data_IF_937145470992
#
_entry.id   IF_937145470992
#
_cell.length_a   1.000
_cell.length_b   1.000
_cell.length_c   1.000
_cell.angle_alpha   90.00
_cell.angle_beta   90.00
_cell.angle_gamma   90.00
#
_symmetry.space_group_name_H-M   'P 1'
#
loop_
_entity.id
_entity.type
_entity.pdbx_description
1 polymer ?
#
# COMPACT_ATOMS: atom_id res chain seq x y z
N UNK A 1 14.50 3.52 2.32
CA UNK A 1 13.27 3.70 2.79
C UNK A 1 11.79 4.21 0.91
N UNK A 2 11.31 3.60 0.86
CA UNK A 2 9.86 4.25 -0.66
C UNK A 2 9.32 4.97 -0.56
N UNK A 3 9.57 5.55 -1.37
CA UNK A 3 8.65 6.52 -1.83
C UNK A 3 7.36 6.37 -1.32
N UNK A 4 6.64 5.34 -1.75
CA UNK A 4 5.31 4.98 -1.17
C UNK A 4 4.90 4.74 0.07
N UNK A 5 6.11 4.54 1.05
CA UNK A 5 5.68 4.16 2.21
C UNK A 5 6.21 5.53 2.94
N UNK A 6 7.00 6.42 2.37
CA UNK A 6 7.30 7.95 3.19
C UNK A 6 5.59 9.33 2.82
N UNK A 7 5.11 8.63 1.49
CA UNK A 7 3.70 8.85 1.42
C UNK A 7 2.74 8.56 2.20
N UNK A 8 2.57 7.18 2.28
CA UNK A 8 2.09 6.42 3.16
C UNK A 8 1.80 7.34 4.90
N UNK A 9 3.18 7.14 4.71
CA UNK A 9 3.48 7.84 6.49
C UNK A 9 3.19 9.45 6.51
N UNK A 10 2.78 9.98 5.69
CA UNK A 10 2.41 11.36 5.19
C UNK A 10 0.79 11.75 5.07
N UNK A 11 0.23 10.87 4.46
CA UNK A 11 -0.97 10.50 4.00
C UNK A 11 -1.69 10.29 5.30
N UNK A 12 -1.30 9.46 6.28
CA UNK A 12 -2.26 9.39 7.71
C UNK A 12 -1.89 9.76 8.61
N UNK A 13 -0.69 10.37 8.79
CA UNK A 13 0.07 11.23 9.69
C UNK A 13 0.85 10.20 10.70
N UNK A 14 1.01 9.16 10.14
CA UNK A 14 1.20 8.24 11.04
C UNK A 14 3.32 7.67 10.77
N UNK A 15 3.99 8.08 11.66
CA UNK A 15 5.49 7.49 11.14
C UNK A 15 5.39 6.24 11.54
N UNK A 16 4.51 5.31 12.37
CA UNK A 16 4.74 4.07 12.98
C UNK A 16 4.51 2.69 11.72
N UNK A 17 3.91 3.38 10.76
CA UNK A 17 3.38 2.84 9.44
C UNK A 17 4.56 2.33 9.03
N UNK A 18 4.53 0.80 8.92
CA UNK A 18 5.46 -0.24 8.04
C UNK A 18 5.07 -0.45 6.59
N UNK A 19 5.75 -0.47 6.15
CA UNK A 19 5.06 -1.68 4.47
C UNK A 19 5.38 -3.00 4.77
N UNK A 20 4.40 -3.88 4.37
CA UNK A 20 4.27 -5.32 4.55
C UNK A 20 4.71 -5.87 2.82
N UNK A 21 4.21 -4.81 1.66
CA UNK A 21 4.57 -5.19 0.65
C UNK A 21 3.95 -4.03 -0.39
N UNK A 22 4.86 -4.01 -1.63
CA UNK A 22 4.61 -2.87 -2.21
C UNK A 22 5.00 -3.30 -3.83
N UNK A 23 4.29 -2.47 -4.39
CA UNK A 23 4.05 -2.96 -6.01
C UNK A 23 4.46 -1.95 -6.78
N UNK A 24 5.60 -1.58 -7.71
CA UNK A 24 5.47 -0.48 -9.28
C UNK A 24 4.69 -1.33 -10.16
N UNK A 25 4.08 -0.41 -10.70
CA UNK A 25 3.11 -0.59 -12.32
C UNK A 25 3.40 0.66 -13.07
N UNK A 26 3.33 0.64 -14.33
CA UNK A 26 3.67 1.22 -15.39
C UNK A 26 2.69 2.84 -15.41
N UNK A 27 1.53 2.51 -14.14
CA UNK A 27 0.77 3.95 -14.19
C UNK A 27 0.92 4.10 -12.98
N UNK A 28 1.77 4.29 -12.03
CA UNK A 28 1.57 4.53 -10.49
C UNK A 28 2.50 2.88 -9.28
N UNK A 29 1.97 3.70 -8.05
CA UNK A 29 2.82 2.32 -7.06
C UNK A 29 1.34 2.35 -6.25
N UNK A 30 1.70 0.88 -5.60
CA UNK A 30 0.74 0.12 -4.89
C UNK A 30 1.74 -0.72 -3.56
N UNK A 31 0.64 0.00 -2.19
CA UNK A 31 1.52 -0.84 -0.83
C UNK A 31 0.85 -1.47 0.09
N UNK A 32 0.51 -2.42 0.59
CA UNK A 32 0.01 -2.79 2.03
C UNK A 32 0.58 -2.12 2.95
N UNK A 33 0.25 -1.56 3.83
CA UNK A 33 0.81 -0.77 5.03
C UNK A 33 0.49 -1.25 6.61
N UNK A 34 0.67 -1.70 7.57
CA UNK A 34 0.77 -1.84 8.54
C UNK A 34 1.05 -0.70 9.97
N UNK A 35 -0.10 0.12 10.48
CA UNK A 35 -0.27 1.26 11.27
C UNK A 35 0.10 -0.01 12.81
N UNK A 36 1.52 0.34 13.33
CA UNK A 36 1.61 -0.80 15.05
C UNK A 36 0.83 0.14 15.78
N UNK A 37 1.17 1.41 15.50
CA UNK A 37 0.20 2.09 16.81
C UNK A 37 -1.04 1.92 16.63
N UNK A 38 -2.12 1.97 15.75
CA UNK A 38 -3.71 1.62 14.87
C UNK A 38 -4.30 0.23 14.78
N UNK A 39 -3.29 -0.86 14.96
CA UNK A 39 -3.41 -2.21 15.12
C UNK A 39 -4.48 -2.18 13.14
N UNK A 40 -4.16 -1.31 12.50
CA UNK A 40 -4.82 -1.45 10.62
C UNK A 40 -4.01 -1.50 9.98
N UNK A 41 -4.56 -2.36 8.85
CA UNK A 41 -3.65 -2.73 7.48
C UNK A 41 -4.10 -1.82 6.75
N UNK A 42 -3.57 -0.74 6.28
CA UNK A 42 -3.97 0.22 4.87
C UNK A 42 -3.58 -0.83 3.18
N UNK A 43 -4.35 -0.71 2.74
CA UNK A 43 -4.21 -1.04 0.95
C UNK A 43 -3.85 0.78 0.61
N UNK A 44 -3.04 1.00 -0.27
CA UNK A 44 -2.94 2.21 -1.04
C UNK A 44 -2.62 1.92 -2.31
N UNK A 45 -3.02 2.41 -3.30
CA UNK A 45 -3.44 2.49 -4.56
C UNK A 45 -2.77 3.85 -5.33
N UNK A 46 -1.94 4.42 -5.40
CA UNK A 46 -1.29 5.65 -6.06
C UNK A 46 -1.25 5.55 -7.66
N UNK A 47 -1.97 6.46 -8.43
CA UNK A 47 -1.98 6.16 -9.91
C UNK A 47 -1.36 8.11 -10.20
N UNK A 48 0.00 8.04 -10.78
CA UNK A 48 1.25 8.96 -10.31
C UNK A 48 0.87 10.20 -11.81
N UNK A 49 0.01 9.32 -12.89
CA UNK A 49 -0.24 10.22 -13.80
C UNK A 49 -1.50 11.40 -13.67
N UNK A 50 -2.14 10.69 -12.80
CA UNK A 50 -3.55 11.55 -12.54
C UNK A 50 -3.09 12.53 -10.65
N UNK A 51 -2.41 12.17 -10.05
CA UNK A 51 -1.95 12.61 -8.83
C UNK A 51 -3.07 11.99 -7.96
N UNK A 52 -3.99 10.57 -8.38
CA UNK A 52 -5.03 10.32 -7.52
C UNK A 52 -4.40 8.99 -6.40
N UNK A 53 -4.87 9.18 -5.45
CA UNK A 53 -4.95 7.91 -4.48
C UNK A 53 -6.47 8.14 -4.61
N UNK A 54 -6.07 5.74 -3.89
CA UNK A 54 -7.30 5.30 -3.07
C UNK A 54 -6.70 4.45 -2.04
N UNK A 55 -7.60 4.38 -1.18
CA UNK A 55 -6.98 3.72 0.40
C UNK A 55 -8.75 2.91 0.71
N UNK A 56 -7.85 1.41 1.08
CA UNK A 56 -8.79 0.78 1.59
C UNK A 56 -8.10 0.00 2.93
N UNK A 57 -8.90 0.37 4.46
CA UNK A 57 -8.74 0.03 5.36
C UNK A 57 -9.43 -1.64 6.02
N UNK A 58 -8.36 -2.32 6.53
CA UNK A 58 -8.68 -3.51 7.02
C UNK A 58 -8.17 -3.87 8.41
N UNK A 59 -8.96 -4.44 8.80
CA UNK A 59 -8.92 -4.53 10.66
C UNK A 59 -7.47 -5.37 10.47
N UNK A 60 -6.39 -5.70 11.67
CA UNK A 60 -5.06 -6.41 11.62
C UNK A 60 -4.92 -7.87 11.10
N UNK A 61 -6.53 -8.18 11.69
CA UNK A 61 -6.90 -9.83 11.58
C UNK A 61 -6.90 -10.39 10.29
N UNK A 62 -7.46 -9.21 9.32
CA UNK A 62 -7.44 -9.71 8.15
C UNK A 62 -6.33 -9.35 7.04
N UNK A 63 -5.10 -9.28 7.53
CA UNK A 63 -3.89 -9.09 6.93
C UNK A 63 -3.59 -9.79 5.55
N UNK A 64 -3.88 -11.35 5.70
CA UNK A 64 -4.05 -12.30 4.57
C UNK A 64 -4.80 -11.38 3.46
N UNK A 65 -6.13 -11.20 3.66
CA UNK A 65 -7.06 -10.83 2.80
C UNK A 65 -6.13 -9.53 1.76
N UNK A 66 -5.95 -8.48 2.68
CA UNK A 66 -5.42 -6.94 2.61
C UNK A 66 -4.27 -7.72 1.20
N UNK A 67 -3.55 -8.31 2.25
CA UNK A 67 -2.36 -8.89 0.61
C UNK A 67 -3.10 -9.79 -0.05
N UNK A 68 -3.71 -10.41 0.00
CA UNK A 68 -4.91 -11.18 -1.46
C UNK A 68 -4.84 -10.23 -2.47
N UNK A 69 -6.06 -8.97 -1.54
CA UNK A 69 -6.66 -8.24 -2.59
C UNK A 69 -5.80 -7.27 -3.19
N UNK A 70 -4.55 -6.96 -2.68
CA UNK A 70 -3.13 -6.24 -3.59
C UNK A 70 -2.96 -7.09 -4.09
N UNK A 71 -2.66 -8.02 -4.22
CA UNK A 71 -2.09 -9.00 -5.53
C UNK A 71 -3.03 -9.50 -6.68
N UNK A 72 -4.19 -9.30 -6.28
CA UNK A 72 -4.92 -9.32 -7.16
C UNK A 72 -5.02 -8.22 -8.24
N UNK A 73 -4.92 -7.05 -7.83
CA UNK A 73 -5.16 -5.70 -8.03
C UNK A 73 -4.04 -5.14 -8.82
N UNK A 74 -2.75 -5.51 -8.35
CA UNK A 74 -1.22 -5.69 -8.64
C UNK A 74 -0.97 -6.22 -10.09
N UNK A 75 -1.43 -7.94 -10.12
CA UNK A 75 -1.64 -8.73 -11.58
C UNK A 75 -2.47 -8.05 -12.35
N UNK A 76 -3.56 -7.22 -12.19
CA UNK A 76 -4.42 -6.54 -13.27
C UNK A 76 -3.75 -5.44 -13.77
N UNK A 77 -3.03 -4.18 -12.77
CA UNK A 77 -2.41 -3.34 -12.74
C UNK A 77 -1.01 -3.90 -13.76
N UNK A 78 -1.19 -5.28 -13.96
CA UNK A 78 0.65 -5.19 -14.83
C UNK A 78 1.73 -4.95 -14.12
N UNK A 79 1.58 -4.32 -12.47
CA UNK A 79 2.55 -4.06 -11.86
C UNK A 79 3.29 -5.39 -10.81
N UNK A 80 4.74 -5.09 -10.75
CA UNK A 80 5.52 -5.98 -10.10
C UNK A 80 5.71 -5.42 -8.56
N UNK A 81 6.16 -6.65 -7.88
CA UNK A 81 6.34 -6.46 -6.73
C UNK A 81 7.62 -6.23 -5.97
N UNK A 82 8.15 -5.01 -5.35
CA UNK A 82 9.50 -4.43 -5.24
C UNK A 82 9.64 -5.48 -4.20
N UNK A 83 11.13 -6.40 -4.39
CA UNK A 83 11.80 -7.04 -3.74
C UNK A 83 12.80 -6.51 -3.12
N UNK A 84 12.73 -5.65 -1.62
CA UNK A 84 13.73 -4.74 -1.01
C UNK A 84 14.40 -5.83 -0.77
#
# INVERSE_FOLDING_TARGET
MSKSLQFARALFGDDSIVALAEWAGPHGDMGVYHSKGTRYIYLLVFIQAQNLHYTHQYPDVAMTLALRDAEIIAAFAGAQEIVA
#
